data_IF_271422626624
#
_entry.id   IF_271422626624
#
_cell.length_a   1.000
_cell.length_b   1.000
_cell.length_c   1.000
_cell.angle_alpha   90.00
_cell.angle_beta   90.00
_cell.angle_gamma   90.00
#
_symmetry.space_group_name_H-M   'P 1'
#
loop_
_entity.id
_entity.type
_entity.pdbx_description
1 polymer ?
#
# COMPACT_ATOMS: atom_id res chain seq x y z
N UNK A 1 -9.91 -5.44 17.93
CA UNK A 1 -8.99 -6.42 18.31
C UNK A 1 -7.81 -6.49 17.03
N UNK A 2 -6.49 -6.09 17.56
CA UNK A 2 -5.31 -6.02 16.40
C UNK A 2 -4.74 -7.26 16.16
N UNK A 3 -4.77 -6.95 14.47
CA UNK A 3 -4.45 -7.89 13.78
C UNK A 3 -3.29 -7.72 12.84
N UNK A 4 -2.45 -9.01 12.72
CA UNK A 4 -1.07 -8.79 12.52
C UNK A 4 -1.10 -8.94 10.74
N UNK A 5 -0.41 -8.37 9.74
CA UNK A 5 -0.14 -8.85 8.46
C UNK A 5 0.87 -8.81 7.74
N UNK A 6 0.95 -9.22 6.57
CA UNK A 6 2.43 -8.66 5.61
C UNK A 6 1.67 -8.87 4.54
N UNK A 7 2.00 -7.62 3.92
CA UNK A 7 1.68 -6.70 2.57
C UNK A 7 2.73 -6.31 2.00
N UNK A 8 3.35 -7.19 1.10
CA UNK A 8 4.31 -6.22 -0.07
C UNK A 8 4.29 -5.88 -1.14
N UNK A 9 4.78 -4.70 -1.16
CA UNK A 9 4.78 -3.70 -2.17
C UNK A 9 5.62 -3.31 -3.14
N UNK A 10 5.21 -3.76 -3.94
CA UNK A 10 6.39 -3.46 -5.67
C UNK A 10 6.14 -1.68 -5.92
N UNK A 11 6.85 -0.77 -5.72
CA UNK A 11 6.61 0.44 -6.33
C UNK A 11 7.14 0.86 -7.40
N UNK A 12 6.70 -0.08 -8.49
CA UNK A 12 7.17 0.42 -10.02
C UNK A 12 6.48 1.86 -10.53
N UNK A 13 7.39 2.05 -11.14
CA UNK A 13 6.92 3.54 -12.01
C UNK A 13 6.06 3.19 -12.85
N UNK A 14 5.78 2.58 -13.67
CA UNK A 14 4.77 1.77 -14.65
C UNK A 14 3.62 1.57 -13.52
N UNK A 15 3.93 0.27 -12.79
CA UNK A 15 2.50 -0.58 -12.00
C UNK A 15 3.23 -0.74 -10.74
N UNK A 16 1.83 -0.54 -9.76
CA UNK A 16 2.18 -1.00 -8.41
C UNK A 16 1.92 -2.46 -7.79
N UNK A 17 2.38 -3.21 -7.50
CA UNK A 17 2.12 -4.91 -7.31
C UNK A 17 2.40 -5.14 -5.96
N UNK A 18 1.06 -6.17 -5.54
CA UNK A 18 1.38 -6.77 -4.43
C UNK A 18 1.18 -8.25 -5.12
N UNK A 19 1.01 -9.03 -3.63
CA UNK A 19 0.84 -10.51 -4.07
C UNK A 19 0.00 -10.92 -5.19
N UNK A 20 -1.13 -10.06 -5.24
CA UNK A 20 -2.55 -10.73 -5.91
C UNK A 20 -3.27 -8.99 -6.75
N UNK A 21 -2.26 -8.47 -6.81
CA UNK A 21 -2.83 -7.14 -7.56
C UNK A 21 -2.06 -6.77 -8.34
N UNK A 22 -2.04 -6.01 -9.30
CA UNK A 22 -1.55 -4.99 -10.38
C UNK A 22 -2.57 -4.10 -10.83
N UNK A 23 -1.74 -2.75 -10.51
CA UNK A 23 -2.61 -1.30 -11.08
C UNK A 23 -1.71 -0.21 -11.59
N UNK A 24 -1.85 0.54 -12.27
CA UNK A 24 -1.24 1.41 -12.73
C UNK A 24 -0.97 2.30 -11.90
N UNK A 25 0.27 3.15 -11.85
CA UNK A 25 0.96 3.74 -10.70
C UNK A 25 0.42 5.26 -10.85
N UNK A 26 -0.58 5.45 -11.18
CA UNK A 26 -1.68 6.59 -11.06
C UNK A 26 -2.69 6.97 -10.32
N UNK A 27 -2.91 8.25 -9.91
CA UNK A 27 -3.99 8.71 -9.03
C UNK A 27 -4.43 10.05 -9.28
N UNK A 28 -5.87 10.02 -8.77
CA UNK A 28 -6.51 11.55 -9.35
C UNK A 28 -7.14 11.24 -7.95
N UNK A 29 -6.64 12.64 -7.86
CA UNK A 29 -7.48 13.40 -6.38
C UNK A 29 -8.47 14.82 -6.55
N UNK A 30 -9.58 14.53 -5.66
CA UNK A 30 -11.02 14.98 -5.69
C UNK A 30 -11.64 15.02 -4.65
N UNK A 31 -12.49 16.18 -4.33
CA UNK A 31 -12.77 16.60 -2.87
C UNK A 31 -14.34 16.21 -2.88
N UNK A 32 -14.98 15.61 -4.17
CA UNK A 32 -16.22 15.21 -3.82
C UNK A 32 -16.72 13.86 -4.31
N UNK A 33 -17.06 13.51 -3.38
CA UNK A 33 -17.52 11.80 -3.30
C UNK A 33 -17.71 11.00 -4.91
N UNK A 34 -16.80 10.22 -4.93
CA UNK A 34 -17.08 9.40 -6.65
C UNK A 34 -18.41 9.05 -6.87
N UNK A 35 -18.64 8.74 -8.28
CA UNK A 35 -19.77 8.27 -8.40
C UNK A 35 -20.13 6.79 -7.36
N UNK A 36 -21.19 5.90 -7.28
CA UNK A 36 -21.15 4.98 -7.21
C UNK A 36 -20.97 3.75 -8.09
N UNK A 37 -20.42 2.85 -7.81
CA UNK A 37 -19.47 1.63 -8.37
C UNK A 37 -18.07 2.51 -8.55
N UNK A 38 -17.87 3.44 -8.37
CA UNK A 38 -16.28 3.50 -8.83
C UNK A 38 -15.11 3.26 -7.43
N UNK A 39 -13.94 2.39 -7.50
CA UNK A 39 -13.10 2.21 -6.43
C UNK A 39 -12.55 3.77 -6.16
N UNK A 40 -12.37 3.58 -4.54
CA UNK A 40 -11.81 5.35 -4.40
C UNK A 40 -11.34 4.72 -2.53
N UNK A 41 -10.55 5.62 -2.31
CA UNK A 41 -10.33 5.77 -0.67
C UNK A 41 -10.31 7.25 -0.33
N UNK A 42 -10.85 6.94 0.49
CA UNK A 42 -11.13 8.59 1.66
C UNK A 42 -9.92 8.60 2.69
N UNK A 43 -9.45 9.37 2.20
CA UNK A 43 -7.95 9.26 3.77
C UNK A 43 -7.71 11.39 3.10
N UNK A 44 -7.74 11.68 4.98
CA UNK A 44 -7.69 12.62 5.59
C UNK A 44 -7.87 13.84 4.36
N UNK A 45 -9.30 13.72 4.48
CA UNK A 45 -10.22 14.62 3.94
C UNK A 45 -10.27 14.78 2.04
N UNK A 46 -9.56 13.77 1.65
CA UNK A 46 -9.58 14.02 0.66
C UNK A 46 -10.14 12.17 -0.37
N UNK A 47 -10.43 12.46 -1.47
CA UNK A 47 -11.22 11.39 -2.23
C UNK A 47 -9.90 11.20 -3.50
N UNK A 48 -9.64 9.63 -3.10
CA UNK A 48 -7.87 9.28 -4.44
C UNK A 48 -9.13 8.23 -4.98
N UNK A 49 -8.65 8.08 -6.33
CA UNK A 49 -9.36 6.75 -7.68
C UNK A 49 -7.85 6.92 -7.97
N UNK A 50 -7.87 5.69 -8.58
CA UNK A 50 -6.64 5.22 -10.00
C UNK A 50 -7.07 5.26 -11.05
N UNK A 51 -5.84 6.03 -11.94
CA UNK A 51 -6.22 6.71 -13.09
C UNK A 51 -5.63 5.71 -13.64
N UNK A 52 -5.53 5.80 -15.22
CA UNK A 52 -4.97 5.29 -16.37
C UNK A 52 -3.18 6.27 -16.38
N UNK A 53 -3.70 7.67 -16.06
CA UNK A 53 -2.25 8.62 -16.21
C UNK A 53 -1.59 8.41 -15.26
N UNK A 54 -0.23 7.56 -15.69
CA UNK A 54 1.05 6.89 -14.73
C UNK A 54 1.50 8.55 -14.45
N UNK A 55 1.92 8.60 -13.04
CA UNK A 55 2.44 9.75 -12.14
C UNK A 55 4.23 9.81 -12.88
N UNK A 56 4.89 10.90 -13.65
CA UNK A 56 5.85 10.84 -13.92
C UNK A 56 7.21 10.01 -13.51
N UNK A 57 8.36 9.54 -13.90
CA UNK A 57 8.55 8.99 -13.25
C UNK A 57 10.01 9.89 -11.92
N UNK A 58 10.16 9.13 -10.77
CA UNK A 58 10.43 9.79 -9.31
C UNK A 58 11.58 8.81 -9.59
N UNK A 59 13.06 9.20 -8.85
CA UNK A 59 13.80 8.44 -8.39
C UNK A 59 13.57 8.18 -6.71
N UNK A 60 13.09 9.27 -6.42
CA UNK A 60 12.88 10.10 -5.22
C UNK A 60 10.95 9.82 -4.66
N UNK A 61 11.18 8.23 -3.92
CA UNK A 61 9.29 8.64 -4.35
C UNK A 61 8.54 8.99 -2.60
N UNK A 62 9.56 9.41 -1.73
CA UNK A 62 9.23 9.82 -0.61
C UNK A 62 9.21 11.35 -0.98
N UNK A 63 9.16 12.22 -1.83
CA UNK A 63 8.97 13.20 -2.30
C UNK A 63 7.61 13.42 -3.12
N UNK A 64 6.68 12.45 -3.08
CA UNK A 64 5.40 12.40 -3.83
C UNK A 64 4.76 12.00 -2.90
N UNK A 65 3.76 12.28 -1.87
CA UNK A 65 3.00 11.73 -1.16
C UNK A 65 1.69 11.06 -1.83
N UNK A 66 2.06 11.23 -3.50
CA UNK A 66 0.78 10.17 -3.80
C UNK A 66 1.62 8.64 -4.01
N UNK A 67 2.74 8.45 -3.52
CA UNK A 67 3.25 7.16 -3.32
C UNK A 67 2.72 6.68 -2.34
N UNK A 68 2.60 7.40 -1.10
CA UNK A 68 2.41 6.78 0.23
C UNK A 68 0.63 6.75 -0.15
N UNK A 69 0.24 7.45 -0.55
CA UNK A 69 -1.49 7.25 -0.73
C UNK A 69 -2.12 6.07 -1.64
N UNK A 70 -1.06 5.78 -2.91
CA UNK A 70 -0.86 4.17 -3.38
C UNK A 70 -0.63 3.31 -2.35
N UNK A 71 0.79 3.12 -1.73
CA UNK A 71 0.37 2.09 -0.52
C UNK A 71 -0.55 1.95 -0.25
N UNK A 72 -1.35 2.98 0.38
CA UNK A 72 -2.37 2.66 1.14
C UNK A 72 -3.32 1.91 0.71
N UNK A 73 -3.75 2.33 -1.21
CA UNK A 73 -4.36 1.66 -2.08
C UNK A 73 -4.12 0.14 -1.98
N UNK A 74 -2.96 -0.21 -2.58
CA UNK A 74 -2.43 -1.60 -2.49
C UNK A 74 -2.78 -2.54 -1.16
N UNK A 75 -2.45 -1.66 0.09
CA UNK A 75 -2.76 -2.47 1.29
C UNK A 75 -4.65 -2.79 1.33
N UNK A 76 -5.34 -2.10 0.84
CA UNK A 76 -6.93 -1.63 1.10
C UNK A 76 -7.17 -3.06 0.31
N UNK A 77 -6.34 -2.98 -1.42
CA UNK A 77 -6.77 -4.03 -2.14
C UNK A 77 -6.58 -5.49 -1.94
N UNK A 78 -5.50 -5.77 -0.86
CA UNK A 78 -5.13 -6.70 -0.11
C UNK A 78 -6.08 -7.46 0.96
N UNK A 79 -6.74 -6.04 1.79
CA UNK A 79 -7.83 -6.52 2.88
C UNK A 79 -9.19 -6.81 2.01
N UNK A 80 -9.53 -6.13 1.12
CA UNK A 80 -10.60 -6.97 0.48
C UNK A 80 -10.86 -8.38 0.84
N UNK A 81 -9.61 -8.94 0.90
CA UNK A 81 -9.46 -10.52 0.60
C UNK A 81 -9.87 -11.24 1.92
N UNK A 82 -9.83 -10.32 3.00
CA UNK A 82 -10.25 -10.75 4.14
C UNK A 82 -11.76 -10.20 4.73
N UNK A 83 -12.76 -10.90 4.76
CA UNK A 83 -14.00 -10.57 4.67
C UNK A 83 -14.20 -10.41 6.65
N UNK A 84 -13.21 -11.47 7.42
CA UNK A 84 -13.68 -11.33 8.30
C UNK A 84 -12.81 -10.26 9.57
N UNK A 85 -12.36 -9.30 8.49
CA UNK A 85 -11.70 -7.73 9.29
C UNK A 85 -13.21 -6.91 9.77
N UNK A 86 -12.88 -6.45 11.04
CA UNK A 86 -14.27 -5.79 11.57
C UNK A 86 -13.60 -4.33 11.16
N UNK A 87 -14.39 -3.26 11.12
CA UNK A 87 -14.43 -1.73 11.16
C UNK A 87 -13.23 -1.55 12.09
N UNK A 88 -13.75 -1.88 13.22
CA UNK A 88 -12.93 -2.03 14.70
C UNK A 88 -11.52 -2.31 14.24
N UNK A 89 -11.30 -3.19 13.91
CA UNK A 89 -9.94 -3.84 14.13
C UNK A 89 -8.82 -3.26 13.76
N UNK A 90 -8.02 -2.97 14.31
CA UNK A 90 -6.44 -2.24 14.10
C UNK A 90 -5.12 -3.15 13.62
N UNK A 91 -5.28 -2.89 12.03
CA UNK A 91 -4.31 -3.78 11.20
C UNK A 91 -2.75 -2.94 10.82
N UNK A 92 -1.96 -4.33 11.77
CA UNK A 92 -0.76 -3.47 12.00
C UNK A 92 0.23 -4.29 10.69
N UNK A 93 0.29 -3.23 9.56
CA UNK A 93 1.02 -4.09 8.70
C UNK A 93 2.35 -4.26 8.43
N UNK A 94 3.20 -4.99 8.52
CA UNK A 94 4.68 -5.39 8.05
C UNK A 94 4.73 -5.42 6.88
N UNK A 95 5.89 -3.85 6.49
CA UNK A 95 5.74 -3.69 5.24
C UNK A 95 6.50 -4.22 4.00
N UNK A 96 6.87 -4.83 3.58
CA UNK A 96 8.22 -4.80 2.43
C UNK A 96 7.92 -4.77 1.82
N UNK A 97 8.99 -3.71 0.94
CA UNK A 97 8.53 -2.65 -0.07
C UNK A 97 9.84 -2.92 -1.29
N UNK A 98 9.35 -2.86 -2.53
CA UNK A 98 10.57 -2.69 -3.35
C UNK A 98 10.84 -2.04 -4.01
N UNK A 99 12.56 -1.72 -4.06
CA UNK A 99 12.58 -0.42 -4.67
C UNK A 99 13.83 -1.29 -5.86
N UNK A 100 13.83 -0.34 -6.65
CA UNK A 100 15.04 0.14 -7.96
C UNK A 100 16.48 -0.31 -7.71
N UNK A 101 17.03 -1.72 -7.73
CA UNK A 101 18.29 -2.12 -6.89
C UNK A 101 19.31 -1.60 -7.83
N UNK A 102 19.49 -0.02 -8.66
CA UNK A 102 19.89 1.00 -8.74
C UNK A 102 20.23 1.90 -7.20
N UNK A 103 19.25 2.51 -7.04
CA UNK A 103 18.75 3.10 -5.61
C UNK A 103 18.68 2.72 -4.57
N UNK A 104 18.87 1.54 -4.53
CA UNK A 104 18.73 0.73 -3.12
C UNK A 104 19.48 1.20 -2.05
N UNK A 105 20.89 1.53 -1.73
CA UNK A 105 21.67 1.47 -1.50
C UNK A 105 21.84 2.85 -0.86
N UNK A 106 21.32 4.14 -1.49
CA UNK A 106 21.00 5.72 -1.52
C UNK A 106 19.53 5.47 -0.51
N UNK A 107 18.76 4.95 -0.85
CA UNK A 107 17.13 5.45 -0.18
C UNK A 107 17.04 3.98 0.25
N UNK A 108 17.60 2.94 0.73
CA UNK A 108 16.72 2.03 1.47
C UNK A 108 16.15 2.73 2.73
N UNK A 109 17.08 3.39 3.54
CA UNK A 109 17.07 4.01 5.05
C UNK A 109 15.52 4.96 5.07
N UNK A 110 15.55 5.82 4.14
CA UNK A 110 14.89 7.00 3.87
C UNK A 110 13.12 6.69 3.50
N UNK A 111 12.74 5.58 3.03
CA UNK A 111 11.86 4.75 2.00
C UNK A 111 11.31 3.80 3.97
N UNK A 112 12.12 3.33 4.15
CA UNK A 112 11.34 2.63 5.58
C UNK A 112 11.11 3.56 6.71
N UNK A 113 11.75 4.51 6.66
CA UNK A 113 11.35 6.04 7.77
C UNK A 113 10.18 6.80 7.36
N UNK A 114 9.80 6.64 6.17
CA UNK A 114 9.16 7.48 5.76
C UNK A 114 7.97 7.13 5.26
N UNK A 115 7.67 5.32 5.02
CA UNK A 115 6.59 4.76 4.94
C UNK A 115 5.94 4.37 6.30
N UNK A 116 6.90 4.00 7.28
CA UNK A 116 6.72 3.49 9.18
C UNK A 116 5.77 4.96 9.13
N UNK A 117 6.78 6.31 9.27
CA UNK A 117 5.71 7.42 9.57
C UNK A 117 6.21 7.13 11.01
N UNK A 118 4.92 8.17 11.47
CA UNK A 118 4.59 8.01 13.58
C UNK A 118 4.30 7.06 13.78
N UNK A 119 3.99 5.87 13.53
CA UNK A 119 3.31 5.26 14.38
C UNK A 119 1.76 5.39 14.02
N UNK A 120 1.01 6.46 13.57
CA UNK A 120 -0.03 6.75 13.73
C UNK A 120 -0.71 5.35 12.99
N UNK A 121 -2.19 5.25 13.23
CA UNK A 121 -3.18 4.82 12.68
C UNK A 121 -3.99 5.57 11.70
N UNK A 122 -3.64 5.13 10.57
CA UNK A 122 -5.01 5.49 10.00
C UNK A 122 -6.04 4.98 8.73
N UNK A 123 -6.74 5.66 9.37
CA UNK A 123 -8.51 5.54 9.10
C UNK A 123 -8.53 5.91 7.36
N UNK A 124 -8.93 4.67 6.80
CA UNK A 124 -9.21 4.75 5.35
C UNK A 124 -10.64 4.39 4.95
N UNK A 125 -11.66 4.90 4.65
CA UNK A 125 -12.50 5.14 4.36
C UNK A 125 -13.01 4.62 2.76
N UNK A 126 -13.52 3.71 2.24
CA UNK A 126 -13.96 2.67 1.21
C UNK A 126 -15.42 2.65 0.74
N UNK A 127 -15.96 2.20 -0.16
CA UNK A 127 -16.99 2.36 -0.30
C UNK A 127 -17.67 0.92 0.35
N UNK A 128 -16.74 -0.32 0.31
CA UNK A 128 -17.07 -1.38 0.76
C UNK A 128 -17.26 -1.43 2.30
N UNK A 129 -16.27 -0.28 3.23
CA UNK A 129 -16.23 0.37 4.71
C UNK A 129 -14.66 0.43 5.11
N UNK A 130 -14.92 0.73 6.21
CA UNK A 130 -13.58 1.25 6.94
C UNK A 130 -12.59 0.71 7.18
N UNK A 131 -11.20 0.88 6.99
CA UNK A 131 -10.24 0.32 7.58
C UNK A 131 -9.38 1.20 8.42
N UNK A 132 -8.94 0.63 9.70
CA UNK A 132 -7.79 1.52 10.30
C UNK A 132 -6.32 1.02 9.95
N UNK A 133 -5.73 1.14 9.74
CA UNK A 133 -4.25 0.65 9.03
C UNK A 133 -2.82 1.44 10.21
N UNK A 134 -2.11 0.78 10.70
CA UNK A 134 -0.87 1.07 11.49
C UNK A 134 0.18 0.29 10.36
N UNK A 135 0.82 0.84 10.08
CA UNK A 135 2.13 0.56 9.45
C UNK A 135 3.50 0.33 10.75
N UNK A 136 3.44 -1.02 10.97
CA UNK A 136 4.40 -1.35 12.38
C UNK A 136 5.89 -1.12 11.90
N UNK A 137 5.98 -2.26 10.76
CA UNK A 137 7.41 -2.16 9.87
C UNK A 137 7.55 -2.21 8.66
N UNK A 138 8.87 -1.28 8.12
CA UNK A 138 8.87 -1.31 7.24
C UNK A 138 10.38 -1.90 6.63
N UNK A 139 10.15 -2.62 5.30
CA UNK A 139 11.40 -3.56 5.19
C UNK A 139 11.62 -2.92 3.50
N UNK A 140 12.74 -2.37 2.91
CA UNK A 140 13.14 -1.84 1.45
C UNK A 140 13.87 -3.19 1.07
N UNK A 141 13.73 -3.99 0.24
CA UNK A 141 14.60 -4.64 -0.56
C UNK A 141 14.68 -4.07 -2.48
N UNK A 142 15.68 -4.84 -2.55
CA UNK A 142 15.67 -4.46 -4.40
C UNK A 142 14.42 -5.04 -5.18
N UNK A 143 14.02 -4.34 -6.41
CA UNK A 143 12.38 -4.90 -6.57
C UNK A 143 12.78 -6.55 -6.90
N UNK A 144 13.80 -7.21 -7.41
CA UNK A 144 13.50 -8.89 -7.53
C UNK A 144 13.59 -9.22 -6.36
N UNK A 145 14.04 -9.04 -5.37
CA UNK A 145 13.83 -9.63 -3.74
C UNK A 145 12.22 -9.61 -3.45
N UNK A 146 12.06 -8.01 -3.51
CA UNK A 146 10.38 -7.87 -2.82
C UNK A 146 9.31 -8.79 -3.82
N UNK A 147 9.56 -9.22 -5.39
CA UNK A 147 8.86 -10.25 -5.80
C UNK A 147 9.01 -11.28 -5.76
N UNK A 148 10.22 -12.25 -5.00
CA UNK A 148 10.45 -12.68 -4.04
C UNK A 148 9.49 -13.29 -2.88
N UNK A 149 9.85 -12.38 -2.26
CA UNK A 149 9.04 -11.80 -0.88
C UNK A 149 7.05 -11.83 -1.00
N UNK A 150 6.53 -12.07 -2.03
CA UNK A 150 5.12 -11.40 -2.04
C UNK A 150 5.07 -13.67 -2.50
N UNK A 151 5.63 -13.96 -3.43
CA UNK A 151 6.17 -15.54 -3.22
C UNK A 151 5.66 -16.05 -2.31
N UNK A 152 6.53 -15.82 -1.34
CA UNK A 152 7.11 -16.94 -0.56
C UNK A 152 5.77 -15.65 0.94
N UNK A 153 5.11 -15.13 0.61
CA UNK A 153 3.82 -14.90 1.51
C UNK A 153 2.54 -15.24 0.95
N UNK A 154 2.50 -15.93 -0.04
CA UNK A 154 1.55 -15.97 -0.58
C UNK A 154 1.40 -17.79 -0.16
N UNK A 155 2.70 -18.17 -0.44
CA UNK A 155 3.05 -19.45 0.24
C UNK A 155 2.70 -19.56 1.91
N UNK A 156 2.95 -18.71 2.44
CA UNK A 156 2.78 -18.53 3.78
C UNK A 156 1.48 -18.83 4.21
N UNK A 157 0.55 -17.79 3.16
CA UNK A 157 -0.93 -17.65 3.74
C UNK A 157 -1.97 -18.75 3.72
N UNK A 158 -1.13 -19.52 3.13
CA UNK A 158 -1.97 -20.83 2.94
C UNK A 158 -1.93 -21.35 5.13
N UNK A 159 -3.42 -21.41 5.34
CA UNK A 159 -3.79 -20.84 6.27
C UNK A 159 -2.89 -22.04 8.09
N UNK A 160 -2.14 -21.13 8.15
CA UNK A 160 -1.89 -21.57 9.62
C UNK A 160 -2.77 -21.60 10.63
N UNK A 161 -4.18 -22.57 10.85
CA UNK A 161 -4.67 -22.19 11.76
C UNK A 161 -4.60 -21.86 13.09
#
# INVERSE_FOLDING_TARGET
MIRKLRIAVDHGNKNMKTCNQVFTTALITQDKKPARGEEYIFYEGKYYLLSNRRIPYQRDKTEDERFFVLTLFAIVKELKKYPQIAPEDVLQINLPIGLPPKHFADLCEKYECYFKGENKVHEIITEGGTYHVAIHDVMAFPQDYAAMMTVIDKLQDIPKS
#
